data_IF_652203327553
#
_entry.id   IF_652203327553
#
_cell.length_a   1.000
_cell.length_b   1.000
_cell.length_c   1.000
_cell.angle_alpha   90.00
_cell.angle_beta   90.00
_cell.angle_gamma   90.00
#
_symmetry.space_group_name_H-M   'P 1'
#
loop_
_entity.id
_entity.type
_entity.pdbx_description
1 polymer ?
#
# COMPACT_ATOMS: atom_id res chain seq x y z
N UNK A 1 -37.23 40.09 34.93
CA UNK A 1 -35.94 39.75 34.94
C UNK A 1 -35.39 38.63 34.47
N UNK A 2 -35.23 38.48 35.87
CA UNK A 2 -34.56 37.10 36.39
C UNK A 2 -34.18 35.78 35.87
N UNK A 3 -36.01 35.31 35.90
CA UNK A 3 -36.52 34.04 35.49
C UNK A 3 -36.24 33.78 33.74
N UNK A 4 -37.19 34.68 33.01
CA UNK A 4 -36.55 34.63 31.89
C UNK A 4 -35.23 34.22 31.35
N UNK A 5 -34.56 34.75 31.81
CA UNK A 5 -32.61 34.64 31.69
C UNK A 5 -32.44 33.01 31.97
N UNK A 6 -32.62 32.95 33.42
CA UNK A 6 -32.54 31.43 33.74
C UNK A 6 -32.94 30.10 32.87
N UNK A 7 -34.20 30.46 32.26
CA UNK A 7 -34.72 29.58 31.36
C UNK A 7 -33.99 29.73 30.21
N UNK A 8 -33.91 30.77 29.57
CA UNK A 8 -33.04 30.90 28.39
C UNK A 8 -31.86 30.14 28.38
N UNK A 9 -30.86 29.84 28.87
CA UNK A 9 -30.09 29.54 29.75
C UNK A 9 -29.58 28.09 29.99
N UNK A 10 -30.77 27.63 30.43
CA UNK A 10 -31.54 26.16 30.31
C UNK A 10 -31.46 25.32 29.21
N UNK A 11 -32.36 26.50 28.53
CA UNK A 11 -32.67 25.79 26.96
C UNK A 11 -31.69 25.66 26.37
N UNK A 12 -30.87 27.08 26.19
CA UNK A 12 -29.61 26.71 25.37
C UNK A 12 -28.46 25.54 26.02
N UNK A 13 -28.28 25.23 26.96
CA UNK A 13 -27.83 24.39 27.73
C UNK A 13 -28.63 22.94 26.86
N UNK A 14 -29.47 22.52 27.08
CA UNK A 14 -30.23 21.72 26.70
C UNK A 14 -30.01 21.17 25.30
N UNK A 15 -30.15 22.28 24.56
CA UNK A 15 -29.93 22.23 22.72
C UNK A 15 -28.48 21.87 22.85
N UNK A 16 -27.68 22.58 23.15
CA UNK A 16 -25.70 22.17 23.21
C UNK A 16 -25.96 20.73 23.03
N UNK A 17 -26.58 20.31 24.36
CA UNK A 17 -26.25 18.77 24.82
C UNK A 17 -27.09 17.38 23.85
N UNK A 18 -28.35 17.79 23.53
CA UNK A 18 -28.49 17.38 22.64
C UNK A 18 -28.38 17.53 21.14
N UNK A 19 -27.68 18.86 20.89
CA UNK A 19 -27.00 18.71 19.35
C UNK A 19 -25.18 17.75 19.37
N UNK A 20 -24.32 17.58 20.64
CA UNK A 20 -23.28 17.12 20.62
C UNK A 20 -24.28 15.58 20.87
N UNK A 21 -24.56 15.41 21.62
CA UNK A 21 -25.15 13.83 21.58
C UNK A 21 -25.62 13.44 19.69
N UNK A 22 -26.42 14.11 19.17
CA UNK A 22 -26.65 13.97 17.57
C UNK A 22 -25.67 13.89 16.76
N UNK A 23 -24.72 14.98 17.07
CA UNK A 23 -23.56 14.24 16.40
C UNK A 23 -22.21 13.40 16.45
N UNK A 24 -22.82 12.79 17.87
CA UNK A 24 -21.83 11.61 18.33
C UNK A 24 -22.64 10.45 17.56
N UNK A 25 -23.81 10.25 17.90
CA UNK A 25 -24.62 9.57 16.84
C UNK A 25 -24.69 9.17 15.35
N UNK A 26 -24.39 10.15 14.83
CA UNK A 26 -24.67 10.46 13.60
C UNK A 26 -22.50 10.06 12.88
N UNK A 27 -22.00 10.51 14.01
CA UNK A 27 -20.44 10.08 13.71
C UNK A 27 -20.63 8.09 13.69
N UNK A 28 -20.81 7.93 15.03
CA UNK A 28 -21.11 6.27 15.17
C UNK A 28 -21.84 5.55 13.97
N UNK A 29 -23.46 5.89 13.29
CA UNK A 29 -24.01 5.64 12.37
C UNK A 29 -22.80 5.73 11.18
N UNK A 30 -22.52 6.93 11.00
CA UNK A 30 -21.13 6.80 9.75
C UNK A 30 -20.09 5.83 9.88
N UNK A 31 -19.53 5.66 11.34
CA UNK A 31 -18.92 4.36 11.35
C UNK A 31 -19.31 3.42 11.15
N UNK A 32 -20.55 2.76 11.64
CA UNK A 32 -21.53 1.26 11.59
C UNK A 32 -21.47 1.39 10.61
N UNK A 33 -22.08 2.40 9.45
CA UNK A 33 -22.09 2.10 8.01
C UNK A 33 -21.02 1.94 7.01
N UNK A 34 -19.61 2.79 6.94
CA UNK A 34 -18.37 2.16 6.72
C UNK A 34 -18.08 0.89 7.01
N UNK A 35 -18.42 0.49 8.73
CA UNK A 35 -18.10 -0.80 8.88
C UNK A 35 -18.73 -2.18 8.22
N UNK A 36 -19.79 -2.21 8.06
CA UNK A 36 -21.05 -2.86 7.54
C UNK A 36 -20.96 -3.23 6.08
N UNK A 37 -20.37 -2.10 5.73
CA UNK A 37 -19.55 -2.11 3.77
C UNK A 37 -18.30 -3.05 3.95
N UNK A 38 -17.60 -2.68 4.68
CA UNK A 38 -16.17 -3.43 5.39
C UNK A 38 -16.65 -4.88 5.43
N UNK A 39 -17.56 -5.53 5.39
CA UNK A 39 -17.85 -7.00 5.72
C UNK A 39 -18.73 -7.86 4.48
N UNK A 40 -18.95 -7.26 3.20
CA UNK A 40 -19.19 -7.09 2.15
C UNK A 40 -18.37 -8.26 1.22
N UNK A 41 -17.97 -9.31 0.64
CA UNK A 41 -16.94 -9.77 -0.33
C UNK A 41 -17.15 -8.75 -1.06
N UNK A 42 -16.22 -8.33 -1.75
CA UNK A 42 -15.94 -7.08 -3.10
C UNK A 42 -14.99 -8.37 -3.66
N UNK A 43 -16.51 -8.57 -4.93
CA UNK A 43 -15.90 -9.73 -5.53
C UNK A 43 -15.48 -8.63 -6.79
N UNK A 44 -14.12 -8.56 -6.57
CA UNK A 44 -13.25 -8.18 -7.54
C UNK A 44 -13.07 -9.12 -8.65
N UNK A 45 -13.45 -8.21 -10.13
CA UNK A 45 -13.16 -9.57 -11.46
C UNK A 45 -11.71 -9.29 -11.85
N UNK A 46 -10.75 -10.03 -11.37
CA UNK A 46 -9.64 -9.79 -11.45
C UNK A 46 -9.56 -10.19 -12.61
N UNK A 47 -7.85 -9.52 -13.61
CA UNK A 47 -7.26 -10.31 -15.23
C UNK A 47 -7.88 -11.89 -15.01
N UNK A 48 -8.43 -11.85 -16.04
CA UNK A 48 -8.42 -13.62 -16.36
C UNK A 48 -7.10 -14.49 -17.02
N UNK A 49 -6.63 -15.28 -16.12
CA UNK A 49 -5.95 -16.43 -16.93
C UNK A 49 -4.49 -16.29 -17.30
N UNK A 50 -3.91 -15.55 -16.43
CA UNK A 50 -2.41 -14.86 -16.72
C UNK A 50 -1.40 -14.69 -15.16
N UNK A 51 -2.20 -14.89 -14.26
CA UNK A 51 -1.38 -15.16 -13.05
C UNK A 51 -1.60 -13.38 -12.46
N UNK A 52 -1.27 -13.40 -10.96
CA UNK A 52 -0.66 -12.13 -10.47
C UNK A 52 0.76 -12.16 -9.44
N UNK A 53 1.47 -11.29 -10.62
CA UNK A 53 2.83 -10.88 -10.29
C UNK A 53 3.05 -10.13 -9.01
N UNK A 54 2.14 -9.18 -9.35
CA UNK A 54 2.21 -7.69 -8.20
C UNK A 54 1.00 -7.00 -7.68
N UNK A 55 0.48 -6.66 -6.44
CA UNK A 55 -0.37 -6.04 -6.11
C UNK A 55 0.31 -5.07 -5.61
N UNK A 56 -0.06 -3.51 -5.91
CA UNK A 56 0.32 -2.55 -4.97
C UNK A 56 -0.88 -1.79 -4.87
N UNK A 57 -1.19 -0.75 -3.62
CA UNK A 57 -2.47 -0.63 -3.82
C UNK A 57 -1.97 1.56 -2.45
N UNK A 58 -2.46 2.18 -3.39
CA UNK A 58 -2.61 3.69 -2.84
C UNK A 58 -3.44 3.64 -1.75
N UNK A 59 -3.78 5.42 -1.25
CA UNK A 59 -5.17 5.41 -0.75
C UNK A 59 -6.59 5.14 -1.16
N UNK A 60 -7.43 4.55 -0.71
CA UNK A 60 -8.62 4.34 -1.03
C UNK A 60 -8.78 3.47 -1.81
N UNK A 61 -9.60 3.88 -2.99
CA UNK A 61 -9.51 2.48 -4.11
C UNK A 61 -8.94 2.21 -5.33
N UNK A 62 -7.80 2.98 -4.91
CA UNK A 62 -6.42 3.24 -6.19
C UNK A 62 -5.65 1.80 -5.92
N UNK A 63 -6.43 0.71 -6.44
CA UNK A 63 -5.49 -0.54 -6.48
C UNK A 63 -5.14 -0.80 -7.96
N UNK A 64 -3.64 -1.42 -8.21
CA UNK A 64 -2.99 -1.63 -9.31
C UNK A 64 -2.67 -3.19 -9.64
N UNK A 65 -2.30 -4.01 -10.20
CA UNK A 65 -2.03 -4.90 -10.32
C UNK A 65 -1.54 -5.44 -11.92
N UNK A 66 0.00 -5.84 -11.81
CA UNK A 66 0.72 -6.67 -12.62
C UNK A 66 0.92 -7.86 -12.67
N UNK A 67 0.39 -8.36 -14.09
CA UNK A 67 -0.02 -10.09 -14.43
C UNK A 67 1.25 -10.50 -14.76
N UNK A 68 1.20 -11.82 -14.77
CA UNK A 68 2.77 -12.68 -14.97
C UNK A 68 2.92 -12.48 -16.18
N UNK A 69 1.91 -12.04 -17.25
CA UNK A 69 2.37 -11.71 -18.40
C UNK A 69 2.61 -10.17 -18.82
N UNK A 70 2.56 -9.68 -17.83
CA UNK A 70 3.94 -8.17 -17.76
C UNK A 70 2.80 -6.96 -18.37
N UNK A 71 1.34 -7.40 -17.49
CA UNK A 71 0.34 -6.48 -18.38
C UNK A 71 -0.29 -5.78 -17.10
N UNK A 72 -0.28 -4.24 -16.82
CA UNK A 72 -0.83 -3.51 -16.10
C UNK A 72 -2.06 -3.11 -16.02
N UNK A 73 -2.91 -3.40 -15.02
CA UNK A 73 -4.05 -2.91 -14.39
C UNK A 73 -4.49 -1.88 -13.26
N UNK A 74 -5.18 -1.01 -13.83
CA UNK A 74 -5.63 0.06 -12.98
C UNK A 74 -7.21 -0.42 -12.37
N UNK A 75 -7.46 -0.19 -11.12
CA UNK A 75 -9.11 -0.46 -10.69
C UNK A 75 -9.72 0.71 -10.97
N UNK A 76 -10.75 0.23 -12.16
CA UNK A 76 -11.75 2.14 -12.06
C UNK A 76 -13.16 1.66 -11.02
N UNK A 77 -13.05 2.71 -9.91
CA UNK A 77 -13.83 2.41 -8.84
C UNK A 77 -15.86 3.14 -10.04
N UNK A 78 -15.34 3.60 -11.05
CA UNK A 78 -16.82 4.01 -11.57
C UNK A 78 -17.07 2.80 -12.58
N UNK A 79 -16.73 1.92 -13.11
CA UNK A 79 -16.63 1.11 -13.85
C UNK A 79 -17.13 -0.29 -13.67
N UNK A 80 -16.53 0.01 -12.24
CA UNK A 80 -16.06 -1.69 -11.44
C UNK A 80 -15.19 -2.78 -12.21
N UNK A 81 -14.33 -2.02 -13.08
CA UNK A 81 -13.25 -3.25 -13.32
C UNK A 81 -11.88 -2.58 -13.56
N UNK A 82 -11.21 -3.89 -13.54
CA UNK A 82 -10.30 -3.96 -13.92
C UNK A 82 -9.47 -3.22 -15.39
N UNK A 83 -8.53 -1.79 -15.83
CA UNK A 83 -8.80 -1.22 -17.08
C UNK A 83 -7.15 -1.49 -16.98
N UNK A 84 -6.83 -1.81 -18.48
CA UNK A 84 -5.11 -2.25 -18.79
C UNK A 84 -4.89 -0.70 -18.76
N UNK A 85 -3.60 -0.36 -18.20
CA UNK A 85 -2.78 0.59 -18.64
C UNK A 85 -1.05 0.42 -19.35
N UNK A 86 -0.37 1.44 -19.48
CA UNK A 86 0.72 1.39 -19.95
C UNK A 86 1.20 1.18 -21.15
N UNK A 87 0.16 0.65 -21.87
CA UNK A 87 0.25 -0.48 -23.30
C UNK A 87 1.16 -0.05 -24.13
N UNK A 88 1.86 1.53 -24.22
CA UNK A 88 2.79 1.32 -25.05
C UNK A 88 4.24 1.68 -24.36
N UNK A 89 4.47 1.15 -23.26
CA UNK A 89 5.67 0.76 -22.58
C UNK A 89 5.97 -0.65 -22.13
N UNK A 90 4.66 -1.11 -22.49
CA UNK A 90 5.32 -2.66 -22.05
C UNK A 90 6.10 -3.49 -22.62
N UNK A 91 6.53 -5.00 -22.88
CA UNK A 91 6.40 -5.27 -20.75
C UNK A 91 6.61 -4.77 -19.77
N UNK A 92 5.60 -4.64 -18.94
CA UNK A 92 6.03 -3.94 -17.59
C UNK A 92 6.72 -4.48 -16.27
N UNK A 93 7.64 -4.29 -15.87
CA UNK A 93 8.40 -5.35 -15.09
C UNK A 93 8.36 -5.08 -13.51
N UNK A 94 8.23 -4.16 -13.42
CA UNK A 94 7.96 -3.72 -11.94
C UNK A 94 7.15 -2.69 -11.94
N UNK A 95 6.10 -2.36 -11.14
CA UNK A 95 5.36 -1.09 -10.84
C UNK A 95 5.03 -0.76 -9.26
N UNK A 96 4.86 0.62 -8.63
CA UNK A 96 4.27 1.05 -7.24
C UNK A 96 3.47 2.16 -7.42
N UNK A 97 3.02 2.15 -6.42
CA UNK A 97 1.73 3.05 -6.22
C UNK A 97 2.01 3.91 -4.80
N UNK A 98 1.84 5.08 -4.82
CA UNK A 98 2.64 6.33 -3.41
C UNK A 98 1.27 6.17 -3.03
N UNK A 99 1.30 6.84 -1.55
CA UNK A 99 0.84 7.48 -0.82
C UNK A 99 -0.09 8.84 -1.23
N UNK A 100 0.11 9.28 -2.19
CA UNK A 100 -0.03 10.47 -2.76
C UNK A 100 -0.86 10.31 -4.43
N UNK A 101 -1.10 8.74 -4.51
CA UNK A 101 -1.15 8.35 -5.70
C UNK A 101 -0.45 8.54 -6.95
N UNK A 102 0.98 8.70 -6.70
CA UNK A 102 1.89 8.79 -7.78
C UNK A 102 1.71 7.52 -8.30
N UNK A 103 1.75 7.13 -9.56
CA UNK A 103 2.65 5.49 -10.02
C UNK A 103 3.65 5.64 -10.77
N UNK A 104 4.64 4.72 -10.53
CA UNK A 104 5.36 4.39 -11.30
C UNK A 104 5.49 3.13 -11.58
N UNK A 105 6.57 3.17 -12.73
CA UNK A 105 6.40 1.48 -13.73
C UNK A 105 8.02 1.82 -13.86
N UNK A 106 8.32 0.36 -14.15
CA UNK A 106 9.77 0.13 -14.87
C UNK A 106 9.21 -0.66 -16.11
N UNK A 107 9.32 -0.07 -17.52
CA UNK A 107 8.89 0.06 -18.55
C UNK A 107 10.23 -1.36 -19.41
N UNK A 108 10.05 -1.79 -20.60
CA UNK A 108 10.45 -2.60 -21.34
C UNK A 108 12.09 -2.05 -21.24
N UNK A 109 12.06 -0.79 -21.23
CA UNK A 109 13.90 -0.53 -21.69
C UNK A 109 14.74 -0.60 -20.24
N UNK A 110 13.73 -0.90 -19.30
CA UNK A 110 14.39 -1.12 -17.58
C UNK A 110 14.10 0.80 -17.22
N UNK A 111 13.44 1.40 -18.08
CA UNK A 111 13.28 2.93 -17.70
C UNK A 111 12.09 2.83 -16.46
N UNK A 112 12.61 3.77 -15.60
CA UNK A 112 11.21 4.16 -14.33
C UNK A 112 10.51 5.26 -15.01
N UNK A 113 9.58 5.52 -15.25
CA UNK A 113 8.34 6.53 -15.69
C UNK A 113 6.99 6.76 -14.38
N UNK A 114 7.23 7.47 -14.55
CA UNK A 114 6.06 8.40 -13.84
C UNK A 114 4.85 8.93 -14.66
N UNK A 115 3.59 8.34 -13.77
CA UNK A 115 2.38 8.58 -14.76
C UNK A 115 2.21 10.49 -14.43
N UNK A 116 1.89 11.22 -15.20
CA UNK A 116 1.51 12.14 -15.46
C UNK A 116 0.08 12.89 -15.69
N UNK A 117 -0.33 12.21 -16.47
CA UNK A 117 -1.86 11.78 -16.56
C UNK A 117 -2.56 10.59 -16.73
N UNK A 118 -3.61 10.51 -17.26
CA UNK A 118 -5.00 9.26 -16.68
C UNK A 118 -3.78 7.79 -17.44
N UNK A 119 -3.65 8.32 -18.97
CA UNK A 119 -2.45 7.33 -19.59
C UNK A 119 -1.04 7.97 -20.19
N UNK A 120 -0.69 8.89 -19.97
CA UNK A 120 0.92 9.78 -20.18
C UNK A 120 1.76 9.35 -18.78
N UNK A 121 2.80 9.07 -19.64
CA UNK A 121 4.14 8.87 -18.57
C UNK A 121 5.33 9.22 -19.14
N UNK A 122 6.24 10.09 -18.05
CA UNK A 122 7.20 10.24 -18.40
C UNK A 122 8.46 9.23 -17.31
N UNK A 123 9.61 9.88 -18.57
CA UNK A 123 10.92 9.21 -17.76
C UNK A 123 11.49 9.80 -16.80
N UNK A 124 11.39 9.45 -15.69
CA UNK A 124 12.53 10.37 -14.43
C UNK A 124 13.82 9.48 -14.20
N UNK A 125 13.80 8.76 -14.75
CA UNK A 125 15.60 7.62 -14.26
C UNK A 125 15.52 6.38 -15.57
N UNK A 126 16.62 6.72 -15.99
CA UNK A 126 16.68 5.68 -17.36
C UNK A 126 18.02 5.04 -17.18
N UNK A 127 17.97 3.91 -18.21
CA UNK A 127 19.15 3.05 -19.17
C UNK A 127 20.14 2.30 -18.28
N UNK A 128 19.15 1.78 -17.21
CA UNK A 128 20.08 0.37 -16.51
C UNK A 128 19.23 -1.15 -15.98
N UNK A 129 19.78 -1.37 -15.37
CA UNK A 129 18.74 -2.62 -15.70
C UNK A 129 18.27 -2.67 -14.08
N UNK A 130 17.23 -1.68 -13.79
CA UNK A 130 16.60 -1.90 -13.04
C UNK A 130 15.59 -2.65 -12.79
N UNK A 131 15.34 -3.50 -11.65
CA UNK A 131 14.42 -4.74 -11.45
C UNK A 131 13.67 -4.40 -10.68
N UNK A 132 13.69 -3.64 -9.45
CA UNK A 132 12.83 -3.56 -8.43
C UNK A 132 12.38 -1.61 -7.95
N UNK A 133 11.08 -1.58 -8.25
CA UNK A 133 11.02 0.12 -7.71
C UNK A 133 10.12 -0.25 -6.44
N UNK A 134 10.11 1.36 -5.73
CA UNK A 134 8.91 1.36 -4.73
C UNK A 134 8.77 2.84 -4.39
N UNK A 135 7.92 3.09 -4.54
CA UNK A 135 7.62 4.72 -3.87
C UNK A 135 6.76 4.89 -2.67
N UNK A 136 7.07 5.87 -2.02
CA UNK A 136 6.63 6.27 -0.77
C UNK A 136 5.38 7.25 -1.16
N UNK A 137 5.91 7.97 -1.62
CA UNK A 137 5.20 9.19 -2.47
C UNK A 137 6.13 9.93 -3.59
N UNK A 138 5.48 11.44 -3.74
CA UNK A 138 6.71 11.72 -5.23
C UNK A 138 8.01 12.40 -4.97
N UNK A 139 8.30 12.37 -3.65
CA UNK A 139 9.66 13.20 -3.17
C UNK A 139 10.50 11.87 -2.59
N UNK A 140 9.60 10.58 -2.45
CA UNK A 140 10.92 9.78 -1.93
C UNK A 140 10.26 8.54 -2.71
N UNK A 141 11.42 7.77 -3.70
CA UNK A 141 11.24 6.97 -4.87
C UNK A 141 12.08 6.10 -4.23
N UNK A 142 12.12 4.70 -4.50
CA UNK A 142 13.68 3.94 -4.41
C UNK A 142 13.32 3.21 -5.49
N UNK A 143 14.67 2.80 -6.19
CA UNK A 143 14.96 1.75 -6.98
C UNK A 143 16.12 0.89 -6.94
N UNK A 144 16.36 -0.32 -7.78
CA UNK A 144 17.23 -1.33 -7.48
C UNK A 144 18.04 -1.35 -9.29
N UNK A 145 19.45 -1.07 -9.60
CA UNK A 145 20.39 -1.61 -9.96
C UNK A 145 21.14 -2.28 -10.19
N UNK A 146 21.58 -3.41 -10.62
CA UNK A 146 22.67 -4.51 -10.89
C UNK A 146 23.44 -4.15 -8.87
N UNK A 147 22.27 -4.51 -8.31
CA UNK A 147 22.68 -4.95 -7.00
C UNK A 147 22.80 -3.59 -5.94
N UNK A 148 22.68 -2.20 -6.91
CA UNK A 148 22.83 -1.17 -6.26
C UNK A 148 21.25 -0.93 -5.93
N UNK A 149 21.10 -0.10 -4.76
CA UNK A 149 19.98 0.46 -3.86
C UNK A 149 20.24 2.05 -4.18
N UNK A 150 19.25 2.32 -4.74
CA UNK A 150 18.96 3.76 -5.30
C UNK A 150 18.13 4.84 -4.29
N UNK A 151 18.20 5.75 -3.87
CA UNK A 151 16.98 6.70 -3.36
C UNK A 151 16.86 8.09 -4.41
N UNK A 152 15.76 8.47 -4.88
CA UNK A 152 15.12 9.11 -5.64
C UNK A 152 14.20 10.31 -5.19
N UNK A 153 14.45 12.08 -5.56
CA UNK A 153 13.28 12.69 -5.05
C UNK A 153 12.74 13.58 -5.85
N UNK A 154 11.99 14.05 -5.70
CA UNK A 154 11.47 15.17 -6.60
C UNK A 154 11.74 16.80 -5.93
N UNK A 155 12.83 17.41 -7.04
CA UNK A 155 13.02 19.19 -6.07
C UNK A 155 13.23 20.22 -7.06
N UNK A 156 12.37 21.14 -7.24
CA UNK A 156 12.75 22.10 -8.11
C UNK A 156 12.49 21.60 -9.33
N UNK A 157 11.40 20.90 -10.15
CA UNK A 157 11.38 20.64 -10.98
C UNK A 157 12.09 19.31 -11.79
N UNK A 158 12.92 18.91 -10.73
CA UNK A 158 13.94 17.68 -11.34
C UNK A 158 14.04 17.05 -10.54
N UNK A 159 14.34 15.74 -10.79
CA UNK A 159 14.70 14.17 -10.31
C UNK A 159 16.18 14.09 -10.56
N UNK A 160 16.69 14.27 -8.48
CA UNK A 160 17.79 13.55 -7.99
C UNK A 160 17.70 12.08 -7.69
N UNK A 161 19.24 11.56 -7.43
CA UNK A 161 19.33 10.12 -7.54
C UNK A 161 20.51 9.92 -6.72
N UNK A 162 20.42 9.53 -5.77
CA UNK A 162 21.54 9.03 -4.74
C UNK A 162 21.63 7.39 -4.76
N UNK A 163 23.23 7.15 -4.72
CA UNK A 163 23.29 5.73 -4.16
C UNK A 163 23.41 5.21 -2.64
N UNK A 164 22.69 4.18 -2.19
CA UNK A 164 22.15 4.32 -0.50
C UNK A 164 23.13 3.06 -0.36
N UNK A 165 23.23 2.12 -1.13
CA UNK A 165 23.98 0.23 -0.50
C UNK A 165 23.66 -0.57 -1.01
N UNK A 166 24.50 -1.37 -0.70
CA UNK A 166 24.94 -2.73 -2.25
C UNK A 166 24.81 -4.13 -1.48
N UNK A 167 23.77 -4.79 -2.12
CA UNK A 167 22.62 -6.29 -1.71
C UNK A 167 21.85 -6.92 -2.69
N UNK A 168 21.57 -8.04 -2.51
CA UNK A 168 20.72 -8.69 -3.38
C UNK A 168 19.45 -7.82 -2.59
N UNK A 169 18.76 -7.49 -3.64
CA UNK A 169 17.14 -7.37 -3.65
C UNK A 169 16.42 -7.43 -5.15
N UNK A 170 15.49 -8.61 -4.39
CA UNK A 170 14.34 -9.43 -4.61
C UNK A 170 13.30 -8.70 -5.03
N UNK A 171 13.28 -7.87 -4.79
CA UNK A 171 11.34 -6.75 -4.19
C UNK A 171 12.09 -5.96 -2.98
N UNK A 172 11.61 -5.17 -3.36
CA UNK A 172 11.62 -3.82 -2.47
C UNK A 172 10.12 -3.10 -2.18
N UNK A 173 9.93 -2.31 -0.98
CA UNK A 173 8.64 -1.62 -0.21
C UNK A 173 9.03 -0.92 0.56
N UNK A 174 8.38 0.61 0.16
CA UNK A 174 8.38 1.64 1.09
C UNK A 174 7.37 1.52 1.26
N UNK A 175 7.26 1.86 2.73
CA UNK A 175 5.91 2.23 3.39
C UNK A 175 5.37 3.73 3.83
N UNK A 176 4.35 3.75 3.30
CA UNK A 176 3.57 4.89 3.16
C UNK A 176 3.84 5.89 4.23
N UNK A 177 3.54 5.91 5.49
CA UNK A 177 3.70 6.20 6.88
C UNK A 177 5.04 6.51 7.60
N UNK A 178 5.86 5.97 7.84
CA UNK A 178 7.03 6.64 7.89
C UNK A 178 8.55 6.79 6.83
N UNK A 179 8.00 6.05 5.78
CA UNK A 179 9.06 6.06 4.83
C UNK A 179 10.09 5.47 4.87
N UNK A 180 10.03 4.24 5.77
CA UNK A 180 10.99 2.85 6.04
C UNK A 180 11.09 2.07 4.71
N UNK A 181 11.86 1.41 4.87
CA UNK A 181 12.17 0.91 3.38
C UNK A 181 12.61 -1.02 4.00
N UNK A 182 11.50 -1.64 3.30
CA UNK A 182 11.63 -3.39 3.61
C UNK A 182 12.14 -3.46 2.41
N UNK A 183 12.51 -5.13 2.35
CA UNK A 183 13.07 -5.79 1.22
C UNK A 183 13.40 -6.91 1.34
N UNK A 184 12.92 -7.71 0.25
CA UNK A 184 13.21 -9.07 0.04
C UNK A 184 14.51 -9.11 -0.20
N UNK A 185 15.38 -9.83 0.44
CA UNK A 185 17.14 -9.76 -0.07
C UNK A 185 17.73 -11.48 -0.05
N UNK A 186 18.98 -10.97 0.29
CA UNK A 186 19.86 -12.82 -0.10
C UNK A 186 18.84 -13.66 0.84
N UNK A 187 18.35 -14.89 0.29
CA UNK A 187 17.72 -16.28 0.79
C UNK A 187 16.01 -16.01 0.56
N UNK A 188 15.77 -15.19 0.09
CA UNK A 188 14.41 -14.58 0.10
C UNK A 188 13.76 -14.26 1.14
N UNK A 189 14.90 -13.76 2.40
CA UNK A 189 14.06 -13.39 3.80
C UNK A 189 14.12 -11.94 3.65
N UNK A 190 13.04 -11.32 4.75
CA UNK A 190 12.86 -9.98 5.10
C UNK A 190 13.62 -9.19 5.62
N UNK A 191 14.15 -8.33 5.19
CA UNK A 191 14.59 -7.21 6.07
C UNK A 191 14.10 -6.02 5.70
N UNK A 192 14.52 -5.43 7.10
CA UNK A 192 14.20 -3.97 7.43
C UNK A 192 15.46 -3.09 7.25
N UNK A 193 15.63 -1.73 6.13
CA UNK A 193 16.78 -1.08 5.84
C UNK A 193 16.91 -0.39 7.08
N UNK A 194 18.28 0.49 7.28
CA UNK A 194 18.05 1.03 8.42
C UNK A 194 18.86 2.03 7.93
N UNK A 195 20.43 1.26 7.50
CA UNK A 195 21.62 2.78 6.38
C UNK A 195 22.26 1.51 5.95
N UNK A 196 23.34 1.77 4.86
CA UNK A 196 23.98 1.18 4.63
C UNK A 196 25.09 -0.02 5.46
N UNK A 197 25.04 0.16 6.95
CA UNK A 197 25.97 -0.45 7.70
C UNK A 197 24.85 -1.27 8.30
N UNK A 198 23.53 -1.29 8.11
CA UNK A 198 22.65 -2.02 9.00
C UNK A 198 21.29 -1.90 8.54
N UNK A 199 20.87 -3.78 8.36
CA UNK A 199 19.80 -3.87 8.06
C UNK A 199 19.35 -4.82 8.90
N UNK A 200 18.09 -5.26 9.44
CA UNK A 200 17.77 -6.02 10.33
C UNK A 200 16.77 -7.04 9.80
N UNK A 201 16.76 -8.10 10.13
CA UNK A 201 16.47 -9.91 9.41
C UNK A 201 14.82 -9.48 10.42
N UNK A 202 13.79 -9.54 9.36
CA UNK A 202 13.00 -9.75 10.01
C UNK A 202 11.82 -11.05 9.68
N UNK A 203 12.10 -11.56 8.51
CA UNK A 203 11.58 -12.95 8.79
C UNK A 203 12.70 -14.49 8.73
N UNK A 204 11.83 -15.12 9.60
CA UNK A 204 12.58 -16.90 9.59
C UNK A 204 12.60 -17.38 8.17
N UNK A 205 11.45 -17.52 7.50
CA UNK A 205 10.59 -17.95 5.99
C UNK A 205 11.19 -17.00 4.85
N UNK A 206 11.22 -17.74 3.91
CA UNK A 206 11.23 -16.86 2.49
C UNK A 206 9.99 -16.81 2.28
N UNK A 207 9.91 -15.59 1.59
CA UNK A 207 8.70 -14.27 1.08
C UNK A 207 9.01 -14.59 -0.82
N UNK A 208 7.47 -14.64 -0.70
CA UNK A 208 7.61 -14.21 -2.86
C UNK A 208 6.95 -12.92 -2.65
N UNK A 209 6.30 -12.43 -1.99
CA UNK A 209 5.77 -11.00 -2.08
C UNK A 209 5.52 -10.06 -0.76
N UNK A 210 6.34 -8.69 -0.81
CA UNK A 210 6.07 -7.56 0.49
C UNK A 210 5.23 -6.63 -0.07
N UNK A 211 4.81 -5.78 1.11
CA UNK A 211 3.99 -4.72 1.01
C UNK A 211 4.86 -4.09 2.57
N UNK A 212 5.08 -3.12 2.63
CA UNK A 212 5.26 -2.07 3.70
C UNK A 212 4.34 -1.31 4.26
N UNK A 213 3.73 -1.16 5.37
CA UNK A 213 3.09 -0.51 5.87
C UNK A 213 3.63 0.59 6.90
N UNK A 214 4.55 0.15 7.38
CA UNK A 214 5.20 0.63 8.51
C UNK A 214 6.67 0.26 8.42
N UNK A 215 7.43 0.82 9.45
CA UNK A 215 8.46 -0.02 10.26
C UNK A 215 8.03 -0.84 10.47
N UNK A 216 7.11 -0.90 11.51
CA UNK A 216 6.99 -2.06 12.55
C UNK A 216 5.36 -2.50 11.67
N UNK A 217 4.96 -2.17 10.87
CA UNK A 217 3.59 -3.06 9.83
C UNK A 217 4.13 -3.40 8.68
N UNK A 218 3.91 -4.99 8.36
CA UNK A 218 4.05 -5.14 6.96
C UNK A 218 2.95 -6.63 6.65
N UNK A 219 2.83 -6.67 5.27
CA UNK A 219 1.77 -7.73 4.75
C UNK A 219 2.89 -8.82 3.69
N UNK A 220 2.73 -9.72 3.74
CA UNK A 220 4.03 -10.80 3.11
C UNK A 220 3.03 -11.85 2.72
N UNK A 221 3.70 -12.34 1.51
CA UNK A 221 3.08 -13.60 1.23
C UNK A 221 4.26 -14.45 0.79
N UNK A 222 4.56 -15.88 1.93
CA UNK A 222 5.48 -16.54 1.56
C UNK A 222 5.22 -17.50 0.16
N UNK A 223 6.35 -18.37 0.04
CA UNK A 223 6.54 -19.60 -1.06
C UNK A 223 5.04 -21.04 -1.12
N UNK A 224 4.72 -20.91 0.22
CA UNK A 224 3.71 -22.19 0.45
C UNK A 224 2.41 -21.01 0.45
N UNK A 225 2.36 -20.22 -0.36
CA UNK A 225 1.31 -19.51 -0.51
C UNK A 225 0.84 -19.02 0.78
N UNK A 226 1.13 -18.87 1.93
CA UNK A 226 0.69 -17.88 2.90
C UNK A 226 0.39 -16.79 2.82
N UNK A 227 -0.95 -15.91 3.41
CA UNK A 227 -0.80 -14.60 3.78
C UNK A 227 -0.35 -14.42 5.38
N UNK A 228 0.72 -13.61 5.26
CA UNK A 228 0.87 -13.28 6.95
C UNK A 228 0.98 -11.71 6.52
N UNK A 229 0.82 -11.41 8.15
CA UNK A 229 1.01 -9.93 8.60
C UNK A 229 1.62 -10.12 9.65
N UNK A 230 2.59 -8.78 9.70
CA UNK A 230 3.80 -8.52 10.64
C UNK A 230 3.46 -6.83 11.40
N UNK A 231 3.01 -7.39 13.13
CA UNK A 231 2.65 -6.23 13.82
C UNK A 231 4.20 -6.07 14.86
N UNK A 232 4.33 -5.42 15.12
CA UNK A 232 5.33 -4.86 16.35
C UNK A 232 5.95 -6.39 16.80
N UNK A 233 7.09 -7.38 16.03
CA UNK A 233 8.05 -8.10 15.84
C UNK A 233 7.35 -9.33 15.39
N UNK A 234 5.99 -9.55 15.51
CA UNK A 234 5.54 -10.97 15.30
C UNK A 234 5.01 -11.06 14.23
N UNK A 235 4.87 -12.44 13.06
CA UNK A 235 4.33 -12.52 12.23
C UNK A 235 3.42 -13.36 12.78
N UNK A 236 2.58 -13.22 11.97
CA UNK A 236 1.06 -13.66 12.29
C UNK A 236 0.24 -14.74 10.78
N UNK A 237 0.14 -15.74 10.77
CA UNK A 237 -0.73 -15.97 9.68
C UNK A 237 -1.98 -15.63 9.78
N UNK A 238 -2.79 -14.78 8.53
CA UNK A 238 -3.75 -14.67 8.10
C UNK A 238 -4.87 -16.02 7.91
N UNK A 239 -5.38 -16.53 9.03
CA UNK A 239 -6.34 -17.65 8.93
C UNK A 239 -7.31 -17.76 7.75
N UNK A 240 -7.08 -18.11 6.53
CA UNK A 240 -8.28 -17.85 5.45
C UNK A 240 -8.37 -19.14 4.67
N UNK A 241 -9.51 -19.68 4.50
CA UNK A 241 -9.81 -20.74 3.77
C UNK A 241 -9.97 -21.03 2.76
N UNK A 242 -9.15 -20.57 2.32
CA UNK A 242 -8.72 -20.17 0.65
C UNK A 242 -7.59 -20.89 0.31
N UNK A 243 -8.19 -21.87 -0.26
CA UNK A 243 -7.67 -22.80 -1.60
C UNK A 243 -7.27 -22.09 -2.40
N UNK A 244 -7.65 -20.84 -3.28
CA UNK A 244 -7.91 -20.26 -4.29
C UNK A 244 -6.67 -18.64 -4.35
N UNK A 245 -5.73 -18.58 -5.06
CA UNK A 245 -4.92 -17.83 -5.31
C UNK A 245 -5.97 -16.57 -4.97
N UNK A 246 -7.02 -16.20 -5.65
CA UNK A 246 -7.67 -15.23 -6.01
C UNK A 246 -8.01 -14.49 -4.67
N UNK A 247 -8.69 -15.13 -3.62
CA UNK A 247 -9.03 -15.35 -1.94
C UNK A 247 -7.96 -14.34 -1.29
N UNK A 248 -6.39 -14.78 -1.51
CA UNK A 248 -5.52 -14.63 -1.05
C UNK A 248 -4.62 -12.80 -1.47
N UNK A 249 -5.28 -12.87 -2.95
CA UNK A 249 -5.01 -11.15 -3.41
C UNK A 249 -6.26 -10.74 -2.60
N UNK A 250 -7.55 -10.65 -2.78
CA UNK A 250 -8.37 -9.80 -2.15
C UNK A 250 -8.09 -9.45 -0.58
N UNK A 251 -7.67 -10.33 0.31
CA UNK A 251 -7.20 -10.11 1.71
C UNK A 251 -5.98 -9.02 1.73
N UNK A 252 -4.81 -9.53 1.09
CA UNK A 252 -4.25 -8.48 0.77
C UNK A 252 -4.25 -6.85 0.38
N UNK A 253 -5.31 -6.80 -0.40
CA UNK A 253 -5.56 -5.56 -1.13
C UNK A 253 -6.71 -5.12 0.19
N UNK A 254 -7.23 -5.89 1.08
CA UNK A 254 -8.20 -5.45 1.89
C UNK A 254 -7.49 -4.93 3.13
N UNK A 255 -6.17 -5.80 3.38
CA UNK A 255 -5.62 -5.18 4.40
C UNK A 255 -4.26 -4.09 4.36
N UNK A 256 -3.84 -4.03 3.23
CA UNK A 256 -2.93 -2.53 2.64
C UNK A 256 -3.78 -1.62 2.42
N UNK A 257 -4.81 -1.27 2.24
CA UNK A 257 -6.15 -0.12 2.23
C UNK A 257 -6.54 0.37 3.53
N UNK A 258 -6.26 -0.56 4.49
CA UNK A 258 -6.84 -0.09 5.54
C UNK A 258 -6.38 0.35 7.02
N UNK A 259 -4.85 0.50 6.84
CA UNK A 259 -3.79 0.80 7.89
C UNK A 259 -4.20 1.81 7.86
N UNK A 260 -4.51 2.60 9.19
CA UNK A 260 -4.36 3.79 10.08
C UNK A 260 -3.52 3.60 11.35
N UNK A 261 -2.35 4.69 11.01
CA UNK A 261 -1.45 4.44 12.38
C UNK A 261 -2.85 5.20 13.73
N UNK A 262 -2.72 4.66 14.70
CA UNK A 262 -3.65 5.20 15.99
C UNK A 262 -4.74 4.36 16.57
N UNK A 263 -5.39 3.46 16.00
CA UNK A 263 -6.77 2.80 16.27
C UNK A 263 -6.40 1.21 16.45
N UNK A 264 -4.91 0.23 16.12
CA UNK A 264 -4.92 -0.68 16.92
C UNK A 264 -3.90 -0.65 18.00
N UNK A 265 -4.18 -0.28 19.02
CA UNK A 265 -3.94 -0.46 20.62
C UNK A 265 -4.48 -1.07 21.52
N UNK A 266 -6.19 -1.47 20.74
CA UNK A 266 -6.74 -2.72 21.36
C UNK A 266 -7.13 -3.72 20.84
N UNK A 267 -6.51 -4.83 20.76
CA UNK A 267 -7.04 -5.93 20.58
C UNK A 267 -8.34 -6.04 21.62
N UNK A 268 -9.30 -6.13 21.50
CA UNK A 268 -10.59 -6.73 21.99
C UNK A 268 -10.68 -8.06 21.97
N UNK A 269 -10.24 -9.28 22.19
CA UNK A 269 -10.35 -10.45 22.51
C UNK A 269 -11.70 -9.96 22.95
N UNK A 270 -12.62 -10.47 21.90
CA UNK A 270 -14.30 -11.02 22.30
C UNK A 270 -14.00 -12.36 22.47
N UNK A 271 -13.87 -13.39 23.80
CA UNK A 271 -14.47 -14.92 24.05
C UNK A 271 -15.76 -15.43 23.22
#
# INVERSE_FOLDING_TARGET
>A
MTFHLFLTKKLRFIFIVAFIIIFIILNICSFYQDVNSFNKEVNLPFPNNTGIMKIDVGQGEDFWILTENYKLYHWNAIKRKFIRKAKDYEPIYDFSVGSDGTVIISDYYHDINIRSYIDSWNIIYGHYDNRNISICDLNKIFTTNNYMLFVGGYYKDIYFWDELDRNDYYQISCAFHDKSLWFIGYGHYIYLYVNKYRKIIRSEVPFKQIKALSEQHAIGIDYDYILWEYINGTWTWIRNNLYHWDAIEREFIRKAKYYKPGQDGTAVIID
#
